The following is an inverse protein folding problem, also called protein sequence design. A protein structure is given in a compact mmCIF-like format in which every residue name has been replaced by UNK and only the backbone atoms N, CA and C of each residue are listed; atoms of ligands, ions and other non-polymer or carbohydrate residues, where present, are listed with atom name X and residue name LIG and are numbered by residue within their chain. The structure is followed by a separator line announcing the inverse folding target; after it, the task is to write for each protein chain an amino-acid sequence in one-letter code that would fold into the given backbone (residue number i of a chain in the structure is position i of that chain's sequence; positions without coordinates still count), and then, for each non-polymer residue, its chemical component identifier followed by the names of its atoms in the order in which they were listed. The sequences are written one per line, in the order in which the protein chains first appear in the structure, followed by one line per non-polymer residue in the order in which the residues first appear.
data_IF_699654254720
#
_entry.id   IF_699654254720
#
_cell.length_a   1.000
_cell.length_b   1.000
_cell.length_c   1.000
_cell.angle_alpha   90.00
_cell.angle_beta   90.00
_cell.angle_gamma   90.00
#
_symmetry.space_group_name_H-M   'P 1'
#
loop_
_entity.id
_entity.type
_entity.pdbx_description
1 polymer ?
#
# COMPACT_ATOMS: atom_id res chain seq x y z
N UNK A 1 26.30 10.78 -28.64
CA UNK A 1 25.84 11.86 -27.20
C UNK A 1 26.92 11.14 -26.13
N UNK A 2 27.72 11.35 -25.45
CA UNK A 2 28.57 11.02 -24.51
C UNK A 2 28.62 11.62 -23.22
N UNK A 3 27.70 12.94 -22.96
CA UNK A 3 28.60 13.46 -21.75
C UNK A 3 27.30 13.64 -20.95
N UNK A 4 26.15 12.71 -20.41
CA UNK A 4 24.85 12.34 -19.49
C UNK A 4 25.46 11.17 -18.44
N UNK A 5 25.89 10.41 -18.61
CA UNK A 5 26.23 9.69 -17.57
C UNK A 5 26.91 9.28 -16.56
N UNK A 6 27.87 10.57 -16.62
CA UNK A 6 28.37 10.75 -15.01
C UNK A 6 28.24 11.54 -13.94
N UNK A 7 27.16 12.39 -14.17
CA UNK A 7 26.34 12.83 -13.21
C UNK A 7 25.87 11.66 -12.22
N UNK A 8 24.86 10.91 -13.00
CA UNK A 8 24.22 9.72 -12.08
C UNK A 8 24.86 8.67 -11.53
N UNK A 9 25.59 8.54 -12.43
CA UNK A 9 27.30 7.52 -11.96
C UNK A 9 27.43 8.12 -10.63
N UNK A 10 28.26 9.48 -10.87
CA UNK A 10 28.64 10.20 -9.24
C UNK A 10 27.74 10.33 -8.37
N UNK A 11 26.27 10.57 -8.47
CA UNK A 11 25.67 10.62 -7.68
C UNK A 11 25.33 8.89 -6.80
N UNK A 12 25.42 7.96 -7.37
CA UNK A 12 25.01 6.78 -6.86
C UNK A 12 26.20 6.59 -6.07
N UNK A 13 27.74 6.66 -6.55
CA UNK A 13 28.89 6.58 -5.56
C UNK A 13 28.64 7.32 -4.33
N UNK A 14 27.84 8.49 -4.72
CA UNK A 14 28.30 9.37 -3.26
C UNK A 14 26.86 8.80 -2.31
N UNK A 15 26.00 8.06 -2.76
CA UNK A 15 25.29 6.98 -2.20
C UNK A 15 25.72 5.85 -0.98
N UNK A 16 26.23 5.27 -2.32
CA UNK A 16 27.04 3.97 -1.93
C UNK A 16 28.26 4.09 -0.90
N UNK A 17 29.08 5.36 -0.86
CA UNK A 17 29.88 5.98 0.06
C UNK A 17 29.31 6.08 1.23
N UNK A 18 28.17 6.81 1.25
CA UNK A 18 27.10 7.17 2.52
C UNK A 18 26.40 5.79 3.15
N UNK A 19 26.02 5.35 2.36
CA UNK A 19 25.07 4.34 3.19
C UNK A 19 26.20 2.89 3.15
N UNK A 20 27.13 2.59 2.40
CA UNK A 20 27.54 1.22 2.51
C UNK A 20 28.39 0.78 3.98
N UNK A 21 28.88 2.01 4.44
CA UNK A 21 29.82 1.86 6.23
C UNK A 21 28.83 1.37 7.05
N UNK A 22 27.32 1.83 6.77
CA UNK A 22 26.90 1.67 7.57
C UNK A 22 25.91 0.28 7.60
N UNK A 23 26.04 -0.66 6.29
CA UNK A 23 25.48 -1.76 6.24
C UNK A 23 26.33 -3.02 5.68
N UNK A 24 28.00 -2.75 6.06
CA UNK A 24 29.31 -3.66 5.99
C UNK A 24 28.69 -4.95 6.86
N UNK A 25 28.51 -4.50 8.22
CA UNK A 25 28.27 -5.82 9.04
C UNK A 25 27.15 -6.48 9.40
N UNK A 26 26.11 -5.82 8.58
CA UNK A 26 24.79 -6.16 8.88
C UNK A 26 24.33 -7.80 7.58
N UNK A 27 23.96 -8.87 8.42
CA UNK A 27 24.32 -9.79 7.79
C UNK A 27 22.50 -10.43 7.74
N UNK A 28 21.51 -9.50 8.02
CA UNK A 28 20.08 -9.25 7.66
C UNK A 28 19.42 -7.94 7.40
N UNK A 29 18.42 -7.77 7.22
CA UNK A 29 17.58 -6.44 6.71
C UNK A 29 17.77 -5.45 5.80
N UNK A 30 19.08 -5.97 5.38
CA UNK A 30 19.68 -4.47 4.06
C UNK A 30 18.86 -4.04 3.75
N UNK A 31 18.29 -4.34 3.34
CA UNK A 31 17.28 -3.25 1.75
C UNK A 31 15.69 -2.68 2.87
N UNK A 32 15.62 -3.50 4.02
CA UNK A 32 15.05 -2.29 5.39
C UNK A 32 16.02 -1.06 5.58
N UNK A 33 17.17 -1.80 6.13
CA UNK A 33 17.98 -0.60 6.60
C UNK A 33 18.69 0.41 5.98
N UNK A 34 18.79 0.13 4.41
CA UNK A 34 19.07 1.17 3.51
C UNK A 34 17.75 2.16 2.76
N UNK A 35 17.00 1.67 2.94
CA UNK A 35 15.69 2.33 2.69
C UNK A 35 15.46 3.28 3.79
N UNK A 36 15.64 2.70 4.91
CA UNK A 36 15.72 3.82 6.34
C UNK A 36 16.80 5.05 5.94
N UNK A 37 17.94 4.52 5.85
CA UNK A 37 18.83 6.22 5.50
C UNK A 37 18.82 6.64 4.69
N UNK A 38 18.61 6.20 3.34
CA UNK A 38 17.93 7.21 2.31
C UNK A 38 17.15 8.15 2.85
N UNK A 39 15.85 7.47 2.93
CA UNK A 39 14.70 8.46 3.37
C UNK A 39 14.71 8.31 5.23
N UNK A 40 16.26 8.94 5.47
CA UNK A 40 16.26 9.50 7.26
C UNK A 40 15.57 10.66 7.54
N UNK A 41 15.27 11.39 6.68
CA UNK A 41 13.95 12.46 7.34
C UNK A 41 13.00 12.03 7.03
N UNK A 42 12.57 11.44 6.25
CA UNK A 42 10.78 10.95 6.01
C UNK A 42 11.13 9.14 6.57
N UNK A 43 10.80 9.17 7.60
CA UNK A 43 10.38 7.89 7.71
C UNK A 43 9.19 7.15 7.88
N UNK A 44 7.94 8.07 7.54
CA UNK A 44 6.70 7.47 7.11
C UNK A 44 6.77 6.96 5.63
N UNK A 45 7.66 8.08 4.52
CA UNK A 45 7.90 7.30 3.82
C UNK A 45 8.52 5.86 3.55
N UNK A 46 9.59 5.77 3.94
CA UNK A 46 10.65 4.86 4.24
C UNK A 46 9.54 3.14 5.45
N UNK A 47 8.67 3.49 6.04
CA UNK A 47 7.30 2.61 6.65
C UNK A 47 6.80 2.17 5.61
N UNK A 48 5.98 3.10 4.74
CA UNK A 48 5.04 3.10 3.35
C UNK A 48 5.83 1.96 2.34
N UNK A 49 7.13 2.39 2.04
CA UNK A 49 7.91 1.04 0.93
C UNK A 49 7.97 -0.10 1.24
N UNK A 50 8.37 0.20 2.63
CA UNK A 50 8.61 -1.37 3.47
C UNK A 50 7.27 -2.24 3.66
N UNK A 51 6.50 -1.79 4.00
CA UNK A 51 5.01 -1.82 4.09
C UNK A 51 4.44 -2.52 3.24
N UNK A 52 4.67 -1.86 1.97
CA UNK A 52 3.91 -1.61 0.74
C UNK A 52 4.56 -3.10 0.38
N UNK A 53 5.58 -2.88 -0.03
CA UNK A 53 7.01 -4.18 -0.79
C UNK A 53 6.78 -5.11 0.42
N UNK A 54 6.67 -5.35 1.45
CA UNK A 54 6.60 -6.56 2.64
C UNK A 54 8.19 -6.99 2.80
N UNK A 55 9.10 -5.77 2.66
CA UNK A 55 10.31 -5.45 3.30
C UNK A 55 10.60 -6.01 4.82
N UNK A 56 11.58 -7.05 5.21
CA UNK A 56 11.48 -6.59 6.77
C UNK A 56 13.06 -6.92 7.37
N UNK A 57 12.90 -6.11 8.12
CA UNK A 57 14.41 -6.16 9.26
C UNK A 57 15.23 -7.69 9.26
N UNK A 58 14.78 -8.96 9.50
CA UNK A 58 15.31 -9.96 9.62
C UNK A 58 15.10 -11.08 8.43
N UNK A 59 14.76 -10.35 7.25
CA UNK A 59 15.22 -10.84 6.00
C UNK A 59 16.70 -10.90 5.52
N UNK A 60 17.09 -12.35 5.25
CA UNK A 60 18.60 -12.60 4.98
C UNK A 60 18.76 -11.82 3.35
N UNK A 61 20.38 -11.69 3.83
CA UNK A 61 20.92 -11.21 2.25
C UNK A 61 20.74 -11.45 0.90
N UNK A 62 20.28 -12.90 0.94
CA UNK A 62 20.17 -13.83 -0.18
C UNK A 62 18.56 -13.42 -0.67
N UNK A 63 17.92 -13.44 0.46
CA UNK A 63 16.26 -12.75 -0.24
C UNK A 63 15.86 -11.52 -0.19
N UNK A 64 16.87 -10.29 0.22
CA UNK A 64 17.07 -9.21 0.15
C UNK A 64 17.56 -9.09 -1.49
N UNK A 65 18.30 -9.54 -2.25
CA UNK A 65 19.07 -9.37 -3.05
C UNK A 65 17.90 -10.14 -4.16
N UNK A 66 17.77 -11.20 -3.43
CA UNK A 66 16.28 -12.05 -5.09
C UNK A 66 15.51 -11.51 -4.92
N UNK A 67 15.10 -10.26 -3.91
CA UNK A 67 13.64 -9.32 -4.31
C UNK A 67 14.29 -8.44 -5.52
N UNK A 68 14.88 -8.44 -6.27
CA UNK A 68 15.71 -7.27 -7.10
C UNK A 68 14.77 -8.14 -8.27
N UNK A 69 14.95 -9.54 -8.77
CA UNK A 69 14.40 -9.56 -9.56
C UNK A 69 12.77 -10.03 -10.02
N UNK A 70 12.15 -9.73 -8.89
CA UNK A 70 10.93 -10.19 -8.94
C UNK A 70 10.44 -8.36 -9.13
N UNK A 71 11.25 -7.01 -8.58
CA UNK A 71 10.81 -5.45 -9.01
C UNK A 71 11.39 -5.38 -10.32
N UNK A 72 12.29 -5.28 -10.59
CA UNK A 72 13.50 -5.09 -11.50
C UNK A 72 13.32 -5.58 -13.07
N UNK A 73 12.68 -5.47 -13.35
CA UNK A 73 12.58 -6.13 -15.30
C UNK A 73 14.25 -6.17 -15.77
N UNK A 74 14.26 -7.43 -16.48
CA UNK A 74 15.50 -7.90 -17.27
C UNK A 74 16.08 -5.90 -18.12
N UNK A 75 15.41 -5.68 -18.32
CA UNK A 75 16.02 -4.66 -19.79
C UNK A 75 16.43 -3.47 -18.17
N UNK A 76 15.87 -3.12 -17.48
CA UNK A 76 16.63 -2.34 -16.72
C UNK A 76 17.61 -3.01 -15.65
N UNK A 77 17.50 -4.15 -15.40
CA UNK A 77 18.93 -4.96 -14.53
C UNK A 77 19.79 -4.82 -15.60
N UNK A 78 20.03 -5.18 -16.65
CA UNK A 78 21.12 -4.90 -17.87
C UNK A 78 21.43 -3.32 -17.32
N UNK A 79 20.92 -2.37 -17.66
CA UNK A 79 21.20 -1.02 -17.70
C UNK A 79 22.21 -0.60 -16.05
N UNK A 80 21.83 -1.45 -14.84
CA UNK A 80 22.57 -1.67 -13.53
C UNK A 80 23.72 -2.45 -13.74
N UNK A 81 23.58 -3.15 -14.47
CA UNK A 81 24.73 -4.18 -14.06
C UNK A 81 25.90 -3.61 -14.44
N UNK A 82 26.20 -2.12 -14.54
CA UNK A 82 27.34 -1.45 -15.55
C UNK A 82 27.66 -0.97 -14.01
N UNK A 83 26.88 -0.44 -13.03
CA UNK A 83 26.79 -0.18 -11.59
C UNK A 83 27.69 -0.88 -10.72
N UNK A 84 27.76 -2.30 -11.08
CA UNK A 84 28.53 -3.20 -10.04
C UNK A 84 29.35 -3.70 -10.84
N UNK A 85 30.41 -3.05 -9.12
CA UNK A 85 32.26 -3.48 -9.37
C UNK A 85 32.33 -4.62 -10.08
N UNK A 86 32.89 -5.28 -11.11
CA UNK A 86 33.53 -6.88 -11.72
C UNK A 86 34.03 -7.50 -10.59
N UNK A 87 34.73 -7.15 -10.26
CA UNK A 87 35.80 -7.51 -8.75
C UNK A 87 35.45 -7.41 -7.61
N UNK A 88 34.66 -7.65 -6.89
CA UNK A 88 34.34 -7.96 -6.06
C UNK A 88 33.45 -8.90 -4.83
N UNK A 89 34.14 -9.25 -3.56
CA UNK A 89 33.40 -10.43 -2.73
C UNK A 89 32.20 -10.25 -3.21
N UNK A 90 31.66 -11.57 -3.02
CA UNK A 90 30.21 -11.53 -3.70
C UNK A 90 29.27 -11.32 -2.77
N UNK A 91 29.37 -10.96 -1.05
CA UNK A 91 28.54 -10.13 -0.53
C UNK A 91 28.50 -9.10 -0.69
N UNK A 92 29.44 -7.89 -1.34
CA UNK A 92 29.69 -6.77 -1.55
C UNK A 92 28.88 -6.48 -2.74
N UNK A 93 28.85 -7.36 -3.81
CA UNK A 93 28.19 -7.21 -4.93
C UNK A 93 26.79 -7.62 -4.62
N UNK A 94 26.38 -8.07 -3.84
CA UNK A 94 24.77 -8.26 -3.23
C UNK A 94 24.25 -7.11 -3.00
N UNK A 95 25.28 -6.92 -1.43
CA UNK A 95 24.90 -5.20 -0.75
C UNK A 95 24.72 -4.13 -1.55
N UNK A 96 25.36 -3.88 -2.47
CA UNK A 96 25.47 -2.83 -3.54
C UNK A 96 24.34 -2.83 -4.93
N UNK A 97 23.81 -3.89 -4.85
CA UNK A 97 22.77 -4.50 -5.78
C UNK A 97 21.35 -4.25 -4.81
N UNK A 98 21.27 -4.55 -3.37
CA UNK A 98 20.48 -4.12 -2.55
C UNK A 98 20.50 -2.54 -2.11
N UNK A 99 20.96 -1.88 -2.47
CA UNK A 99 21.27 -0.26 -2.26
C UNK A 99 20.72 0.09 -3.68
N UNK A 100 20.83 -0.28 -4.91
CA UNK A 100 20.49 0.31 -6.46
C UNK A 100 18.86 -0.69 -5.80
N UNK A 101 18.54 -1.44 -5.55
CA UNK A 101 17.26 -2.02 -5.62
C UNK A 101 16.19 -0.78 -4.63
N UNK A 102 16.85 -0.16 -3.36
CA UNK A 102 16.76 0.46 -2.63
C UNK A 102 15.92 2.03 -3.47
N UNK A 103 16.97 2.66 -4.17
CA UNK A 103 17.14 3.83 -4.58
C UNK A 103 16.19 3.72 -5.85
N UNK A 104 15.83 2.25 -6.42
CA UNK A 104 14.70 2.51 -7.42
C UNK A 104 13.31 2.80 -6.92
N UNK A 105 13.35 1.72 -6.04
CA UNK A 105 12.08 1.73 -4.94
C UNK A 105 11.50 3.22 -4.52
N UNK A 106 12.71 3.83 -3.51
CA UNK A 106 11.95 5.39 -3.32
C UNK A 106 12.21 6.74 -4.57
N UNK A 107 12.76 6.35 -5.75
CA UNK A 107 12.03 6.51 -6.68
C UNK A 107 10.67 6.32 -7.42
N UNK A 108 10.20 5.26 -7.74
CA UNK A 108 8.99 4.72 -7.77
C UNK A 108 7.74 5.10 -7.31
N UNK A 109 8.76 5.79 -5.76
CA UNK A 109 7.71 6.10 -4.89
C UNK A 109 7.13 7.62 -4.99
N UNK A 110 7.78 8.41 -5.99
CA UNK A 110 7.69 9.83 -6.17
C UNK A 110 6.87 8.99 -8.09
N UNK A 111 6.77 8.46 -8.37
CA UNK A 111 6.17 7.87 -9.60
C UNK A 111 4.95 7.21 -9.19
N UNK A 112 4.81 6.69 -8.26
CA UNK A 112 3.17 6.71 -7.65
C UNK A 112 2.79 7.41 -7.55
N UNK A 113 2.75 8.75 -6.49
CA UNK A 113 2.85 9.54 -6.10
C UNK A 113 1.68 10.75 -7.19
N UNK A 114 3.11 11.00 -8.27
CA UNK A 114 2.67 11.64 -9.70
C UNK A 114 1.47 10.81 -9.92
N UNK A 115 1.20 9.89 -10.45
CA UNK A 115 0.18 8.92 -11.24
C UNK A 115 -1.28 9.24 -10.36
N UNK A 116 -0.68 8.91 -9.06
CA UNK A 116 -2.15 9.40 -8.14
C UNK A 116 -2.42 10.72 -8.07
N UNK A 117 -1.60 11.55 -8.45
CA UNK A 117 -2.03 13.20 -8.52
C UNK A 117 -2.04 13.50 -9.82
N UNK A 118 -2.04 12.93 -11.34
CA UNK A 118 -2.18 13.49 -12.26
C UNK A 118 -3.85 12.91 -12.61
N UNK A 119 -3.94 11.37 -12.07
CA UNK A 119 -5.29 10.69 -11.77
C UNK A 119 -6.30 11.70 -11.54
N UNK A 120 -6.01 12.13 -10.09
CA UNK A 120 -6.78 13.45 -9.87
C UNK A 120 -7.01 14.73 -10.18
N UNK A 121 -6.77 15.52 -11.40
CA UNK A 121 -6.37 16.49 -12.10
C UNK A 121 -6.97 15.91 -13.80
N UNK A 122 -6.99 15.01 -14.15
CA UNK A 122 -7.75 14.69 -15.25
C UNK A 122 -9.15 14.17 -15.12
N UNK A 123 -9.41 13.84 -14.03
CA UNK A 123 -10.92 14.26 -13.00
C UNK A 123 -11.36 15.13 -13.16
N UNK A 124 -10.50 16.03 -12.65
CA UNK A 124 -10.57 17.64 -12.08
C UNK A 124 -11.35 18.40 -13.73
N UNK A 125 -10.35 17.58 -14.99
CA UNK A 125 -10.35 18.57 -16.25
C UNK A 125 -11.94 17.60 -16.91
N UNK A 126 -11.93 16.80 -16.89
CA UNK A 126 -13.04 16.41 -17.78
C UNK A 126 -14.51 16.78 -17.28
N UNK A 127 -14.57 16.91 -15.90
CA UNK A 127 -15.98 17.86 -15.18
C UNK A 127 -15.84 19.10 -15.84
N UNK A 128 -14.95 19.79 -16.52
CA UNK A 128 -15.31 21.16 -17.33
C UNK A 128 -15.84 21.13 -18.16
N UNK A 129 -15.43 20.52 -19.39
CA UNK A 129 -16.47 20.61 -20.43
C UNK A 129 -18.02 20.01 -20.78
N UNK A 130 -18.57 20.34 -19.70
CA UNK A 130 -20.01 19.61 -20.01
C UNK A 130 -21.10 20.73 -19.49
N UNK A 131 -20.37 22.43 -19.32
CA UNK A 131 -21.86 23.15 -19.41
C UNK A 131 -21.11 24.65 -19.63
N UNK A 132 -21.83 25.21 -20.88
CA UNK A 132 -21.71 26.26 -21.17
C UNK A 132 -22.96 27.12 -22.14
N UNK A 133 -24.21 27.45 -21.24
CA UNK A 133 -24.45 28.79 -22.22
C UNK A 133 -25.63 29.30 -21.09
N UNK A 134 -25.79 30.76 -21.09
CA UNK A 134 -25.96 31.69 -19.99
C UNK A 134 -26.62 31.85 -19.21
N UNK A 135 -26.35 32.52 -17.54
CA UNK A 135 -26.22 33.76 -17.39
C UNK A 135 -26.82 34.22 -15.94
N UNK A 136 -25.60 34.96 -15.80
CA UNK A 136 -25.31 36.22 -14.70
C UNK A 136 -25.97 35.62 -13.31
N UNK A 137 -25.00 35.86 -12.22
CA UNK A 137 -25.09 36.91 -10.87
C UNK A 137 -25.69 36.01 -9.64
N UNK A 138 -25.12 35.44 -8.79
CA UNK A 138 -24.14 36.02 -7.64
C UNK A 138 -23.48 34.59 -6.82
N UNK A 139 -21.89 35.30 -6.78
CA UNK A 139 -21.36 34.01 -6.44
C UNK A 139 -21.71 33.98 -4.79
N UNK A 140 -21.88 33.20 -4.35
CA UNK A 140 -21.60 32.23 -2.53
C UNK A 140 -20.90 31.31 -3.16
N UNK A 141 -19.30 31.01 -2.62
CA UNK A 141 -19.04 29.51 -3.09
C UNK A 141 -19.83 28.64 -1.99
N UNK A 142 -20.77 27.69 -2.50
CA UNK A 142 -21.11 26.21 -2.57
C UNK A 142 -19.93 25.44 -2.40
N UNK A 143 -19.29 24.65 -1.14
CA UNK A 143 -18.70 23.85 -1.39
C UNK A 143 -19.27 22.86 -1.97
N UNK A 144 -18.48 22.48 -2.82
CA UNK A 144 -19.13 20.94 -3.76
C UNK A 144 -18.58 20.02 -2.64
N UNK A 145 -19.46 18.95 -1.93
CA UNK A 145 -18.36 17.55 -1.47
C UNK A 145 -17.81 16.76 -1.81
N UNK A 146 -16.18 17.16 -1.36
CA UNK A 146 -15.10 15.64 -2.39
C UNK A 146 -16.19 14.65 -1.83
N UNK A 147 -15.98 13.63 -2.85
CA UNK A 147 -16.53 12.21 -2.32
C UNK A 147 -15.13 11.46 -1.65
N UNK A 148 -16.03 11.59 -0.38
CA UNK A 148 -15.18 10.54 0.77
C UNK A 148 -15.17 9.17 0.99
N UNK A 149 -14.48 8.71 0.99
CA UNK A 149 -13.79 7.13 0.93
C UNK A 149 -14.53 6.49 2.43
N UNK A 150 -14.85 5.78 2.63
CA UNK A 150 -15.08 4.99 3.70
C UNK A 150 -14.62 3.89 3.82
N UNK A 151 -13.53 3.35 4.38
CA UNK A 151 -13.05 1.80 5.54
C UNK A 151 -14.41 1.23 5.97
N UNK A 152 -14.43 0.33 5.44
CA UNK A 152 -15.31 -0.66 6.35
C UNK A 152 -14.50 -1.99 6.65
N UNK A 153 -14.23 -1.96 7.86
CA UNK A 153 -13.19 -2.90 8.62
C UNK A 153 -14.44 -4.37 9.13
N UNK A 154 -14.07 -5.42 8.54
CA UNK A 154 -14.64 -6.44 8.98
C UNK A 154 -13.89 -7.42 9.37
N UNK A 155 -14.41 -8.44 10.71
CA UNK A 155 -13.75 -9.36 10.78
C UNK A 155 -15.38 -10.85 10.54
N UNK A 156 -14.18 -11.65 9.76
CA UNK A 156 -15.18 -12.45 9.01
C UNK A 156 -14.45 -13.81 9.07
N UNK A 157 -15.20 -15.04 9.10
CA UNK A 157 -14.43 -16.51 8.86
C UNK A 157 -13.56 -16.72 7.71
N UNK A 158 -12.53 -17.23 8.03
CA UNK A 158 -11.47 -17.44 6.54
C UNK A 158 -11.76 -18.22 5.81
N UNK A 159 -12.94 -19.01 5.81
CA UNK A 159 -13.72 -19.70 5.01
C UNK A 159 -14.48 -18.92 3.95
N UNK A 160 -14.68 -17.37 4.33
CA UNK A 160 -15.15 -16.41 3.82
C UNK A 160 -14.61 -15.71 3.05
N UNK A 161 -13.69 -15.79 3.63
CA UNK A 161 -12.31 -14.48 3.42
C UNK A 161 -11.51 -15.28 1.84
N UNK A 162 -11.38 -16.55 2.22
CA UNK A 162 -10.76 -17.40 0.84
C UNK A 162 -11.18 -17.49 -0.34
N UNK A 163 -12.40 -16.68 -0.09
CA UNK A 163 -13.28 -16.64 -1.74
C UNK A 163 -12.94 -15.60 -2.55
N UNK A 164 -12.32 -14.49 -1.39
CA UNK A 164 -12.02 -13.14 -2.08
C UNK A 164 -10.34 -12.83 -2.08
N UNK A 165 -9.31 -14.04 -1.50
CA UNK A 165 -7.92 -13.71 -1.48
C UNK A 165 -7.46 -12.72 -2.57
N UNK A 166 -8.04 -12.97 -3.66
CA UNK A 166 -7.31 -12.81 -5.41
C UNK A 166 -7.69 -12.26 -5.73
N UNK A 167 -8.65 -11.05 -5.55
CA UNK A 167 -9.27 -10.13 -5.89
C UNK A 167 -9.26 -9.04 -5.29
N UNK A 168 -8.40 -7.96 -5.95
CA UNK A 168 -8.38 -6.96 -5.60
C UNK A 168 -9.45 -5.79 -5.41
N UNK A 169 -10.33 -5.82 -6.16
CA UNK A 169 -11.68 -5.06 -6.67
C UNK A 169 -13.13 -6.54 -6.36
N UNK A 170 -14.03 -5.95 -5.37
CA UNK A 170 -14.80 -6.86 -4.84
C UNK A 170 -16.46 -5.89 -5.14
N UNK A 171 -17.20 -6.65 -6.20
CA UNK A 171 -18.56 -5.87 -6.37
C UNK A 171 -19.49 -5.79 -4.76
N UNK A 172 -20.56 -5.18 -5.03
CA UNK A 172 -21.95 -4.84 -3.67
C UNK A 172 -21.91 -6.10 -3.24
N UNK A 173 -22.11 -7.34 -4.04
CA UNK A 173 -23.01 -9.04 -3.53
C UNK A 173 -21.94 -9.36 -2.93
N UNK A 174 -20.92 -9.17 -2.87
CA UNK A 174 -19.49 -9.93 -2.53
C UNK A 174 -19.15 -9.17 -0.67
N UNK A 175 -19.41 -7.55 -0.75
CA UNK A 175 -19.62 -6.75 0.35
C UNK A 175 -20.68 -6.89 1.40
N UNK A 176 -21.53 -7.21 0.56
CA UNK A 176 -22.60 -7.47 1.78
C UNK A 176 -22.92 -9.14 1.84
N UNK A 177 -22.25 -9.88 0.82
CA UNK A 177 -21.96 -11.52 2.10
C UNK A 177 -20.75 -11.11 3.41
N UNK A 178 -19.87 -10.24 2.75
CA UNK A 178 -18.88 -9.84 4.41
C UNK A 178 -19.66 -9.40 5.36
N UNK A 179 -20.54 -8.02 5.00
CA UNK A 179 -20.95 -7.83 6.00
C UNK A 179 -22.21 -8.60 6.88
N UNK A 180 -22.62 -9.67 6.03
CA UNK A 180 -23.73 -10.86 6.93
C UNK A 180 -22.98 -11.75 7.29
N UNK A 181 -21.51 -12.10 7.32
CA UNK A 181 -20.80 -13.12 8.13
C UNK A 181 -19.96 -12.72 8.82
N UNK A 182 -19.74 -11.17 8.89
CA UNK A 182 -18.94 -10.87 9.56
C UNK A 182 -19.42 -11.24 11.53
N UNK A 183 -18.18 -11.28 12.32
CA UNK A 183 -18.60 -11.42 13.39
C UNK A 183 -18.25 -9.82 14.51
N UNK A 184 -17.75 -9.13 13.74
CA UNK A 184 -17.46 -7.66 13.82
C UNK A 184 -17.15 -6.96 12.83
N UNK A 185 -17.53 -5.22 12.77
CA UNK A 185 -17.49 -4.76 12.34
C UNK A 185 -17.64 -3.06 12.61
N UNK A 186 -16.91 -2.16 11.62
CA UNK A 186 -17.18 -1.10 11.80
C UNK A 186 -16.73 -0.34 10.39
N UNK A 187 -17.53 0.85 10.16
CA UNK A 187 -17.55 1.64 9.27
C UNK A 187 -16.93 3.17 9.91
N UNK A 188 -15.50 3.26 8.83
CA UNK A 188 -15.07 4.64 9.56
C UNK A 188 -14.26 5.65 8.49
N UNK A 189 -14.07 6.53 8.53
CA UNK A 189 -13.09 7.26 8.09
C UNK A 189 -11.63 6.76 7.86
N UNK A 190 -11.06 6.49 6.98
CA UNK A 190 -9.42 6.34 6.54
C UNK A 190 -8.56 6.55 7.49
N UNK A 191 -8.67 7.54 8.11
CA UNK A 191 -7.51 8.08 9.15
C UNK A 191 -7.57 7.85 10.27
N UNK A 192 -9.07 7.27 10.66
CA UNK A 192 -9.22 6.30 12.18
C UNK A 192 -8.54 5.39 12.08
N UNK A 193 -8.11 4.31 10.89
CA UNK A 193 -8.44 3.02 10.78
C UNK A 193 -7.10 2.77 11.49
N UNK A 194 -6.14 3.54 10.96
CA UNK A 194 -4.29 3.92 11.62
C UNK A 194 -4.18 3.62 13.03
N UNK A 195 -5.38 4.73 13.78
CA UNK A 195 -5.53 3.91 14.99
C UNK A 195 -5.76 2.89 15.84
N UNK A 196 -5.85 1.96 14.98
CA UNK A 196 -6.77 0.28 15.35
C UNK A 196 -5.02 -0.24 15.91
N UNK A 197 -5.29 -0.67 16.94
CA UNK A 197 -4.03 -1.48 17.30
C UNK A 197 -4.40 -3.03 17.24
N UNK A 198 -4.70 -3.40 16.01
CA UNK A 198 -4.58 -5.24 15.71
C UNK A 198 -3.34 -5.74 15.57
N UNK A 199 -3.48 -7.46 16.01
CA UNK A 199 -2.07 -7.76 15.62
C UNK A 199 -3.19 -8.95 14.81
N UNK A 200 -1.96 -9.08 13.69
CA UNK A 200 -2.18 -10.18 12.87
C UNK A 200 -0.89 -11.32 12.74
N UNK A 201 -1.57 -12.38 11.83
CA UNK A 201 -0.71 -12.78 11.88
C UNK A 201 0.04 -13.42 10.22
N UNK A 202 0.79 -14.47 10.33
CA UNK A 202 1.89 -14.49 8.76
C UNK A 202 1.41 -15.37 7.86
N UNK A 203 0.49 -16.03 8.70
CA UNK A 203 -0.12 -17.47 8.08
C UNK A 203 -0.92 -17.43 6.50
N UNK A 204 -0.88 -18.28 6.03
CA UNK A 204 -2.00 -17.89 4.98
C UNK A 204 -2.90 -18.34 4.83
N UNK A 205 -3.90 -17.41 4.79
CA UNK A 205 -5.73 -17.88 4.85
C UNK A 205 -6.09 -19.43 4.48
N UNK A 206 -5.27 -19.43 3.45
CA UNK A 206 -5.60 -21.10 2.74
C UNK A 206 -5.28 -22.39 4.07
N UNK A 207 -4.43 -21.22 4.62
CA UNK A 207 -4.05 -22.96 5.05
C UNK A 207 -4.52 -22.93 6.91
N UNK A 208 -5.15 -22.17 7.55
CA UNK A 208 -5.71 -21.29 9.00
C UNK A 208 -7.27 -21.98 8.67
N UNK A 209 -7.55 -22.99 9.86
CA UNK A 209 -8.87 -23.58 10.53
C UNK A 209 -9.87 -22.35 9.61
N UNK A 210 -10.80 -23.21 9.30
CA UNK A 210 -12.06 -22.45 8.36
C UNK A 210 -12.82 -21.29 9.52
N UNK A 211 -13.04 -21.45 10.53
CA UNK A 211 -13.39 -20.90 11.65
C UNK A 211 -12.41 -19.86 12.63
N UNK A 212 -11.28 -19.56 11.91
CA UNK A 212 -10.84 -18.66 12.07
C UNK A 212 -10.56 -17.38 11.88
N UNK A 213 -10.83 -16.33 12.73
CA UNK A 213 -10.78 -14.53 12.49
C UNK A 213 -9.98 -14.40 11.61
N UNK A 214 -10.44 -13.28 10.84
CA UNK A 214 -9.85 -12.90 9.28
C UNK A 214 -10.34 -11.37 9.54
N UNK A 215 -9.30 -10.25 9.68
CA UNK A 215 -9.67 -9.11 9.41
C UNK A 215 -9.72 -8.53 7.80
N UNK A 216 -10.69 -7.97 7.40
CA UNK A 216 -10.90 -7.47 6.34
C UNK A 216 -11.43 -5.73 6.11
N UNK A 217 -10.02 -5.43 5.52
CA UNK A 217 -10.64 -3.81 4.90
C UNK A 217 -11.51 -3.58 3.60
N UNK A 218 -12.28 -3.56 3.30
CA UNK A 218 -12.70 -2.61 2.21
C UNK A 218 -12.82 -1.54 2.32
N UNK A 219 -12.29 -0.33 1.03
CA UNK A 219 -12.07 0.87 1.08
C UNK A 219 -13.71 1.10 -0.48
N UNK A 220 -15.15 1.62 0.56
CA UNK A 220 -16.04 2.06 -0.38
C UNK A 220 -15.81 3.75 -0.72
N UNK A 221 -15.61 4.22 -1.98
CA UNK A 221 -16.00 5.39 -2.65
C UNK A 221 -17.07 5.70 -2.56
N UNK A 222 -17.38 6.76 -1.99
CA UNK A 222 -18.75 7.91 -2.13
C UNK A 222 -19.43 6.93 -0.54
N UNK A 223 -19.07 6.17 0.39
CA UNK A 223 -19.60 5.19 1.44
C UNK A 223 -19.57 6.85 2.36
N UNK A 224 -19.76 7.98 2.60
CA UNK A 224 -19.92 8.28 3.45
C UNK A 224 -21.13 8.04 4.02
N UNK A 225 -22.45 7.73 3.86
CA UNK A 225 -23.22 7.50 4.53
C UNK A 225 -23.01 6.22 5.40
N UNK A 226 -22.03 5.57 5.10
CA UNK A 226 -21.68 4.31 6.08
C UNK A 226 -20.96 4.25 7.37
N UNK A 227 -20.50 5.48 7.13
CA UNK A 227 -19.58 5.84 8.44
C UNK A 227 -20.54 5.90 9.91
N UNK A 228 -19.69 5.60 10.64
CA UNK A 228 -20.23 5.62 11.71
C UNK A 228 -21.58 4.73 11.92
N UNK A 229 -22.01 4.39 11.38
CA UNK A 229 -23.71 3.02 11.41
C UNK A 229 -22.57 2.02 12.13
N UNK A 230 -24.14 1.96 12.81
CA UNK A 230 -23.94 0.62 13.99
C UNK A 230 -24.55 -0.53 14.01
N UNK A 231 -25.42 -0.49 12.77
CA UNK A 231 -25.99 -2.30 11.91
C UNK A 231 -25.92 -2.09 10.83
N UNK A 232 -25.13 -3.44 10.70
CA UNK A 232 -25.47 -4.37 8.83
C UNK A 232 -26.48 -3.76 8.26
N UNK A 233 -27.93 -4.29 8.32
CA UNK A 233 -28.44 -3.44 7.65
C UNK A 233 -28.35 -2.59 7.40
N UNK A 234 -28.11 -1.58 7.74
CA UNK A 234 -27.83 0.27 7.31
C UNK A 234 -26.56 0.98 6.34
N UNK A 235 -25.75 -0.47 6.93
CA UNK A 235 -24.37 -0.80 6.15
C UNK A 235 -25.26 -1.04 4.39
N UNK A 236 -25.48 -2.07 4.50
CA UNK A 236 -26.05 -2.95 3.17
C UNK A 236 -27.07 -1.43 2.27
N UNK A 237 -27.70 -1.11 3.52
CA UNK A 237 -29.07 -0.14 2.41
C UNK A 237 -27.92 1.16 1.54
N UNK A 238 -26.81 1.28 2.61
CA UNK A 238 -25.96 2.41 2.08
C UNK A 238 -24.77 2.38 1.10
N UNK A 239 -25.26 0.82 0.97
CA UNK A 239 -23.99 0.53 -0.60
C UNK A 239 -24.82 0.75 -2.16
N UNK A 240 -23.88 1.61 -2.50
CA UNK A 240 -24.71 2.07 -3.96
C UNK A 240 -24.26 1.04 -4.74
N UNK A 241 -25.58 0.61 -5.75
CA UNK A 241 -26.11 -0.13 -6.16
C UNK A 241 -24.99 -0.90 -7.12
N UNK A 242 -24.12 0.43 -7.82
CA UNK A 242 -22.57 0.32 -8.75
C UNK A 242 -21.51 -0.06 -7.34
N UNK A 243 -21.96 -0.17 -6.50
CA UNK A 243 -20.81 0.25 -5.48
C UNK A 243 -19.68 -1.11 -5.71
N UNK A 244 -18.43 -0.18 -6.35
CA UNK A 244 -17.07 -1.73 -5.80
C UNK A 244 -16.23 -1.19 -5.03
N UNK A 245 -15.74 -2.33 -4.41
CA UNK A 245 -15.03 -1.59 -2.90
C UNK A 245 -13.51 -2.46 -3.30
N UNK A 246 -12.55 -1.46 -2.83
CA UNK A 246 -11.02 -2.01 -2.79
C UNK A 246 -10.76 -2.76 -1.55
N UNK A 247 -10.24 -3.91 -1.79
CA UNK A 247 -9.97 -4.71 -0.64
C UNK A 247 -8.13 -4.49 -0.03
N UNK A 248 -8.25 -3.45 0.64
CA UNK A 248 -6.85 -3.31 1.30
C UNK A 248 -5.95 -3.77 2.32
N UNK A 249 -6.77 -4.60 2.90
CA UNK A 249 -6.30 -5.48 3.98
C UNK A 249 -7.23 -6.87 4.05
N UNK A 250 -6.21 -8.19 3.97
CA UNK A 250 -6.87 -9.07 4.23
C UNK A 250 -6.17 -9.97 4.99
N UNK A 251 -6.01 -10.28 6.30
CA UNK A 251 -4.71 -10.89 7.22
C UNK A 251 -5.85 -11.90 8.32
N UNK A 252 -5.61 -13.09 8.65
CA UNK A 252 -5.73 -13.41 10.14
C UNK A 252 -5.44 -12.67 11.22
N UNK A 253 -6.37 -12.98 12.21
CA UNK A 253 -6.36 -12.24 13.38
C UNK A 253 -5.52 -13.12 14.41
N UNK A 254 -4.35 -12.62 14.90
CA UNK A 254 -3.84 -13.33 16.19
C UNK A 254 -4.78 -13.78 17.65
N UNK A 255 -5.10 -12.59 18.17
CA UNK A 255 -6.36 -12.48 18.66
C UNK A 255 -7.89 -11.42 18.43
N UNK A 256 -8.81 -11.16 19.51
CA UNK A 256 -10.09 -10.39 19.49
C UNK A 256 -9.20 -8.64 19.74
N UNK A 257 -7.99 -8.62 20.11
CA UNK A 257 -7.54 -7.19 21.37
C UNK A 257 -7.32 -6.01 20.34
N UNK A 258 -7.94 -5.04 20.25
CA UNK A 258 -7.71 -3.79 19.62
C UNK A 258 -9.15 -3.42 19.00
N UNK A 259 -10.03 -4.48 18.83
CA UNK A 259 -11.29 -4.30 18.27
C UNK A 259 -12.61 -3.35 19.47
N UNK A 260 -12.12 -2.86 20.36
CA UNK A 260 -12.86 -2.06 21.36
C UNK A 260 -14.04 -1.21 20.39
N UNK A 261 -13.42 -0.54 19.20
CA UNK A 261 -14.18 0.18 18.50
C UNK A 261 -15.47 -0.76 17.16
N UNK A 262 -15.59 -1.97 17.32
CA UNK A 262 -15.94 -2.87 16.44
C UNK A 262 -17.67 -2.86 16.90
N UNK A 263 -18.40 -2.90 16.47
CA UNK A 263 -19.29 -3.15 16.34
C UNK A 263 -19.44 -5.48 16.83
N UNK A 264 -20.49 -5.92 17.87
CA UNK A 264 -20.54 -7.22 17.37
C UNK A 264 -22.01 -7.50 16.58
N UNK A 265 -21.69 -8.52 15.67
CA UNK A 265 -22.75 -8.50 14.97
C UNK A 265 -24.23 -9.96 15.28
#
# INVERSE_FOLDING_TARGET
MRGHNNDLETRYNQIIEKVYPQIENHSCGILHTVIHIILQKDKHSANYICTFFKISKSTSLEEDFNFGDKVIHKPVELHFQQFIPQQSQKDKIMKTWIVLIACFLVGALGCIKFLENTQKREEKRQGRNNGRTPEAEKLVPVVSPQPVTAALCLVVPASVASNIKDQPRINTYLIETLIDKASYFMCTKLENVESLKLEFTHEDIRNIGENREVFVRVDIINGQEMIGKTSTYILKRNLSSSGEGNIVILAPLKNLSGLEKFYCV
#
